data_IF_789820443841
#
_entry.id   IF_789820443841
#
_cell.length_a   1.000
_cell.length_b   1.000
_cell.length_c   1.000
_cell.angle_alpha   90.00
_cell.angle_beta   90.00
_cell.angle_gamma   90.00
#
_symmetry.space_group_name_H-M   'P 1'
#
loop_
_entity.id
_entity.type
_entity.pdbx_description
1 polymer ?
#
# COMPACT_ATOMS: atom_id res chain seq x y z
N UNK A 1 12.09 2.37 -1.93
CA UNK A 1 11.35 2.91 -0.93
C UNK A 1 11.73 1.95 0.48
N UNK A 2 11.59 2.12 1.62
CA UNK A 2 12.14 0.96 2.48
C UNK A 2 11.04 -0.03 2.78
N UNK A 3 9.80 0.08 2.24
CA UNK A 3 8.72 -0.53 2.42
C UNK A 3 8.96 -1.58 1.15
N UNK A 4 9.61 -1.77 0.49
CA UNK A 4 9.47 -2.47 -0.65
C UNK A 4 10.72 -3.79 -0.34
N UNK A 5 10.56 -3.75 0.78
CA UNK A 5 11.34 -5.04 0.94
C UNK A 5 11.16 -6.36 1.48
N UNK A 6 12.10 -7.25 1.04
CA UNK A 6 11.17 -8.88 1.48
C UNK A 6 11.04 -8.83 2.82
N UNK A 7 10.52 -9.53 3.25
CA UNK A 7 10.16 -9.79 4.60
C UNK A 7 9.76 -11.36 4.66
N UNK A 8 10.97 -12.07 5.70
CA UNK A 8 10.83 -13.75 5.84
C UNK A 8 10.35 -14.14 7.41
N UNK A 9 8.62 -14.32 7.53
CA UNK A 9 8.23 -14.92 8.56
C UNK A 9 8.95 -16.13 8.88
N UNK A 10 9.07 -16.52 10.28
CA UNK A 10 9.74 -17.89 10.60
C UNK A 10 9.04 -19.34 9.88
N UNK A 11 7.75 -19.23 9.89
CA UNK A 11 6.77 -20.04 9.11
C UNK A 11 7.19 -20.39 7.67
N UNK A 12 8.35 -19.91 6.92
CA UNK A 12 9.06 -19.59 5.78
C UNK A 12 7.93 -19.03 4.73
N UNK A 13 6.90 -18.24 5.22
CA UNK A 13 6.39 -17.10 4.67
C UNK A 13 7.47 -15.99 4.08
N UNK A 14 7.98 -16.11 2.02
CA UNK A 14 8.86 -14.63 1.89
C UNK A 14 7.69 -13.44 1.52
N UNK A 15 7.21 -12.51 1.44
CA UNK A 15 7.05 -11.67 1.16
C UNK A 15 7.37 -10.15 1.17
N UNK A 16 6.49 -9.38 0.29
CA UNK A 16 6.88 -7.89 0.13
C UNK A 16 5.55 -6.71 0.47
N UNK A 17 5.93 -5.94 0.73
CA UNK A 17 4.17 -4.79 0.86
C UNK A 17 5.05 -4.16 0.09
N UNK A 18 4.67 -3.83 -1.34
CA UNK A 18 4.46 -3.44 -2.74
C UNK A 18 4.18 -1.61 -2.76
N UNK A 19 4.61 -0.76 -3.10
CA UNK A 19 4.23 0.23 -2.62
C UNK A 19 4.13 1.00 -4.20
N UNK A 20 4.25 -0.08 -5.49
CA UNK A 20 4.20 0.01 -6.75
C UNK A 20 3.06 1.29 -7.21
N UNK A 21 1.48 1.13 -6.76
CA UNK A 21 0.75 2.10 -7.19
C UNK A 21 1.07 3.32 -6.46
N UNK A 22 1.31 3.61 -5.30
CA UNK A 22 1.87 5.00 -4.98
C UNK A 22 2.80 5.48 -5.66
N UNK A 23 4.20 4.87 -5.90
CA UNK A 23 5.13 5.47 -7.00
C UNK A 23 4.08 6.22 -8.36
N UNK A 24 3.53 4.25 -8.88
CA UNK A 24 2.63 5.77 -10.20
C UNK A 24 1.79 6.87 -10.22
N UNK A 25 1.25 6.72 -8.99
CA UNK A 25 0.29 7.81 -8.46
C UNK A 25 1.43 9.29 -8.47
N UNK A 26 2.33 8.87 -8.12
CA UNK A 26 3.54 10.35 -7.95
C UNK A 26 4.03 10.51 -9.23
N UNK A 27 4.40 9.50 -9.60
CA UNK A 27 4.95 10.04 -10.73
C UNK A 27 3.89 9.94 -12.37
N UNK A 28 3.01 9.91 -11.93
CA UNK A 28 1.88 10.80 -12.81
C UNK A 28 1.36 12.13 -12.32
N UNK A 29 1.08 12.42 -11.34
CA UNK A 29 1.22 13.93 -10.77
C UNK A 29 2.53 14.37 -11.16
N UNK A 30 3.80 13.95 -11.18
CA UNK A 30 5.15 14.93 -11.31
C UNK A 30 5.07 14.82 -13.09
N UNK A 31 4.12 14.02 -13.47
CA UNK A 31 4.05 14.83 -15.45
C UNK A 31 2.76 15.56 -15.21
N UNK A 32 2.49 16.13 -14.37
CA UNK A 32 1.21 17.27 -14.77
C UNK A 32 0.09 16.52 -14.63
N UNK A 33 -0.24 15.25 -14.49
CA UNK A 33 -1.28 14.63 -14.40
C UNK A 33 -2.53 15.17 -13.31
N UNK A 34 -3.67 15.56 -13.52
CA UNK A 34 -4.55 15.40 -12.15
C UNK A 34 -5.10 14.36 -12.14
N UNK A 35 -5.01 13.53 -10.89
CA UNK A 35 -5.39 12.99 -10.13
C UNK A 35 -6.45 13.18 -8.81
N UNK A 36 -7.82 13.10 -8.98
CA UNK A 36 -8.71 12.86 -8.27
C UNK A 36 -8.58 12.04 -6.79
N UNK A 37 -7.97 11.11 -7.20
CA UNK A 37 -7.82 9.91 -5.95
C UNK A 37 -7.05 10.65 -4.94
N UNK A 38 -5.69 10.90 -5.34
CA UNK A 38 -4.97 12.18 -4.01
C UNK A 38 -5.62 12.75 -3.67
N UNK A 39 -6.47 13.27 -3.59
CA UNK A 39 -7.62 14.35 -2.50
C UNK A 39 -8.20 13.62 -1.80
N UNK A 40 -8.48 12.28 -2.39
CA UNK A 40 -8.61 11.37 -1.10
C UNK A 40 -7.81 10.88 -0.14
N UNK A 41 -6.70 10.98 -0.06
CA UNK A 41 -5.22 10.29 0.59
C UNK A 41 -5.14 11.98 1.86
N UNK A 42 -5.85 11.53 2.91
CA UNK A 42 -5.88 12.52 4.18
C UNK A 42 -4.85 11.67 4.94
N UNK A 43 -4.96 10.75 5.41
CA UNK A 43 -3.93 10.30 6.15
C UNK A 43 -3.29 8.84 6.22
N UNK A 44 -2.54 7.93 6.59
CA UNK A 44 -1.54 7.08 6.39
C UNK A 44 -2.47 5.62 6.11
N UNK A 45 -3.43 5.37 6.83
CA UNK A 45 -4.56 4.49 6.70
C UNK A 45 -5.34 4.49 5.45
N UNK A 46 -5.03 5.76 4.51
CA UNK A 46 -5.74 6.01 2.99
C UNK A 46 -4.30 5.52 2.18
N UNK A 47 -3.59 5.60 2.81
CA UNK A 47 -2.20 4.60 1.50
C UNK A 47 -2.54 3.40 1.71
N UNK A 48 -3.52 2.44 2.86
CA UNK A 48 -3.10 0.81 2.55
C UNK A 48 -4.02 0.50 1.34
N UNK A 49 -4.95 1.47 0.57
CA UNK A 49 -5.44 1.07 -0.26
C UNK A 49 -4.72 1.11 -1.47
N UNK A 50 -3.89 1.43 -1.70
CA UNK A 50 -2.81 1.89 -2.62
C UNK A 50 -1.41 0.67 -2.41
N UNK A 51 -1.77 0.03 -1.06
CA UNK A 51 -0.29 -0.71 -1.15
C UNK A 51 -1.20 -2.47 -1.52
N UNK A 52 0.07 -3.40 -1.96
CA UNK A 52 -0.31 -4.43 -2.33
C UNK A 52 0.91 -5.30 -1.37
N UNK A 53 0.40 -6.74 -1.75
CA UNK A 53 1.32 -7.57 -0.70
C UNK A 53 1.56 -8.52 -1.60
N UNK A 54 3.49 -9.16 -2.07
CA UNK A 54 3.63 -10.19 -2.60
C UNK A 54 3.97 -11.25 -2.01
N UNK A 55 3.57 -11.91 -2.01
CA UNK A 55 3.82 -13.78 -0.98
C UNK A 55 4.88 -14.56 -2.43
N UNK A 56 6.24 -14.64 -1.93
CA UNK A 56 7.64 -14.15 -3.16
C UNK A 56 7.54 -16.07 -2.58
N UNK A 57 7.66 -16.55 -1.67
CA UNK A 57 7.36 -18.27 -0.84
C UNK A 57 6.71 -18.37 -0.11
N UNK A 58 6.40 -19.68 0.00
CA UNK A 58 5.62 -20.28 1.37
C UNK A 58 4.09 -20.07 0.99
N UNK A 59 3.47 -19.36 0.36
CA UNK A 59 2.57 -19.47 -0.04
C UNK A 59 1.39 -20.66 0.25
N UNK A 60 1.63 -21.61 -0.43
CA UNK A 60 0.49 -23.06 0.21
C UNK A 60 0.70 -23.44 1.49
N UNK A 61 1.71 -22.99 2.69
CA UNK A 61 1.71 -22.96 3.86
C UNK A 61 0.92 -22.32 4.51
N UNK A 62 1.21 -20.69 4.25
CA UNK A 62 -0.25 -19.98 4.28
C UNK A 62 -1.31 -20.11 3.95
N UNK A 63 -1.43 -20.25 2.90
CA UNK A 63 -3.22 -21.19 2.97
C UNK A 63 -4.03 -21.82 3.71
N UNK A 64 -2.99 -22.81 3.72
CA UNK A 64 -3.32 -24.20 4.59
C UNK A 64 -3.20 -23.55 6.09
N UNK A 65 -2.44 -22.96 6.43
CA UNK A 65 -2.82 -22.17 7.93
C UNK A 65 -3.88 -21.30 7.62
N UNK A 66 -4.30 -20.53 7.08
CA UNK A 66 -5.34 -19.34 6.89
C UNK A 66 -6.56 -19.62 6.05
N UNK A 67 -6.44 -21.11 5.38
CA UNK A 67 -7.97 -21.65 5.09
C UNK A 67 -9.51 -21.34 5.02
N UNK A 68 -9.77 -21.03 6.75
CA UNK A 68 -11.23 -20.36 6.52
C UNK A 68 -10.90 -18.80 5.96
N UNK A 69 -9.90 -18.10 5.38
CA UNK A 69 -9.63 -16.26 5.43
C UNK A 69 -9.38 -16.17 4.14
N UNK A 70 -9.07 -17.35 2.96
CA UNK A 70 -7.56 -17.02 2.42
C UNK A 70 -8.79 -17.05 0.93
N UNK A 71 -10.26 -17.20 1.03
CA UNK A 71 -10.52 -17.70 -0.41
C UNK A 71 -10.54 -16.59 -1.21
N UNK A 72 -10.70 -15.41 -0.97
CA UNK A 72 -11.12 -14.51 -2.14
C UNK A 72 -9.20 -13.75 -2.78
N UNK A 73 -8.48 -13.97 -2.08
CA UNK A 73 -7.06 -13.73 -2.84
C UNK A 73 -6.31 -15.31 -2.84
N UNK A 74 -6.67 -16.54 -2.51
CA UNK A 74 -6.22 -17.61 -2.86
C UNK A 74 -4.96 -17.91 -4.18
N UNK A 75 -6.23 -17.58 -5.52
CA UNK A 75 -5.72 -17.61 -6.52
C UNK A 75 -4.65 -17.40 -6.78
N UNK A 76 -4.56 -15.67 -6.58
CA UNK A 76 -3.42 -14.68 -6.74
C UNK A 76 -2.33 -15.17 -5.46
N UNK A 77 -2.45 -15.79 -4.67
CA UNK A 77 -1.28 -16.08 -3.76
C UNK A 77 -0.43 -17.59 -4.55
N UNK A 78 -1.20 -18.44 -5.02
CA UNK A 78 -0.99 -18.98 -5.96
C UNK A 78 0.08 -18.92 -6.76
N UNK A 79 -0.53 -18.16 -7.54
CA UNK A 79 0.36 -17.29 -9.34
C UNK A 79 0.86 -16.98 -8.52
N UNK A 80 1.61 -16.51 -7.26
CA UNK A 80 2.86 -14.81 -7.02
C UNK A 80 2.09 -13.82 -7.51
N UNK A 81 1.39 -13.61 -7.65
CA UNK A 81 0.18 -12.04 -7.97
C UNK A 81 0.82 -11.60 -7.11
N UNK A 82 0.62 -9.55 -6.78
CA UNK A 82 -0.11 -8.88 -6.07
C UNK A 82 -1.34 -8.90 -5.44
N UNK A 83 -1.67 -9.01 -4.66
CA UNK A 83 -2.92 -9.12 -3.30
C UNK A 83 -2.81 -7.65 -3.04
N UNK A 84 -4.45 -7.22 -2.83
CA UNK A 84 -4.83 -5.82 -1.70
C UNK A 84 -4.09 -5.85 -0.30
N UNK A 85 -3.44 -5.31 -0.01
CA UNK A 85 -2.65 -5.01 1.66
C UNK A 85 -4.01 -5.26 2.73
N UNK A 86 -5.35 -4.80 2.29
CA UNK A 86 -6.00 -4.87 3.22
C UNK A 86 -6.75 -6.63 2.67
N UNK A 87 -6.94 -6.28 2.07
CA UNK A 87 -7.22 -8.48 2.03
C UNK A 87 -6.22 -9.23 2.43
N UNK A 88 -4.78 -8.91 2.23
CA UNK A 88 -4.08 -9.81 3.45
C UNK A 88 -4.13 -9.52 4.33
N UNK A 89 -4.18 -8.18 5.02
CA UNK A 89 -4.42 -7.69 6.33
C UNK A 89 -4.76 -9.09 7.08
N UNK A 90 -6.46 -8.65 6.61
CA UNK A 90 -7.74 -9.45 6.96
C UNK A 90 -7.20 -11.18 7.36
N UNK A 91 -6.57 -11.50 7.02
CA UNK A 91 -5.91 -13.04 6.99
C UNK A 91 -5.98 -13.13 8.37
N UNK A 92 -5.11 -11.96 9.03
CA UNK A 92 -4.84 -11.75 10.50
C UNK A 92 -6.22 -11.60 11.62
N UNK A 93 -6.96 -11.72 10.86
CA UNK A 93 -8.25 -11.23 11.97
C UNK A 93 -8.46 -12.88 12.87
N UNK A 94 -8.37 -12.40 13.92
CA UNK A 94 -8.51 -13.79 15.04
C UNK A 94 -8.72 -13.05 16.04
N UNK A 95 -9.29 -14.21 17.00
CA UNK A 95 -10.21 -14.22 18.16
C UNK A 95 -8.19 -13.77 19.15
N UNK A 96 -8.86 -13.62 20.24
CA UNK A 96 -7.20 -13.13 21.14
C UNK A 96 -6.59 -14.55 21.19
N UNK A 97 -7.46 -15.66 21.63
CA UNK A 97 -6.80 -17.20 21.98
C UNK A 97 -6.47 -18.10 21.05
N UNK A 98 -6.24 -17.03 19.86
CA UNK A 98 -5.51 -18.27 18.78
C UNK A 98 -3.97 -17.95 18.28
N UNK A 99 -3.01 -19.01 18.74
CA UNK A 99 -1.92 -19.19 18.15
C UNK A 99 -1.85 -19.17 16.93
N UNK A 100 -0.90 -17.42 16.29
CA UNK A 100 -0.94 -17.24 14.93
C UNK A 100 0.65 -16.37 14.76
N UNK A 101 1.56 -17.44 14.28
CA UNK A 101 2.88 -17.13 14.39
C UNK A 101 2.84 -15.83 13.42
N UNK A 102 2.15 -16.43 12.51
CA UNK A 102 2.39 -15.19 10.97
C UNK A 102 1.58 -13.75 11.20
N UNK A 103 0.48 -13.80 11.98
CA UNK A 103 -0.48 -13.22 12.57
C UNK A 103 0.38 -12.19 13.42
N UNK A 104 1.16 -12.70 14.16
CA UNK A 104 1.79 -12.26 15.65
C UNK A 104 3.23 -11.37 14.62
N UNK A 105 3.89 -12.03 13.68
CA UNK A 105 5.20 -11.26 13.06
C UNK A 105 4.56 -10.12 12.28
N UNK A 106 3.28 -10.31 11.10
CA UNK A 106 2.92 -9.62 10.56
C UNK A 106 2.28 -7.85 10.95
N UNK A 107 2.04 -8.31 12.10
CA UNK A 107 1.52 -7.65 13.39
C UNK A 107 2.37 -6.85 13.59
N UNK A 108 3.67 -7.15 14.13
CA UNK A 108 4.75 -6.40 14.81
C UNK A 108 5.51 -5.79 13.54
N UNK A 109 5.81 -6.11 12.00
CA UNK A 109 5.79 -5.54 10.87
C UNK A 109 4.96 -4.19 10.01
N UNK A 110 4.03 -4.62 10.57
CA UNK A 110 3.07 -3.25 10.35
C UNK A 110 2.30 -2.36 11.30
N UNK A 111 2.57 -2.81 12.87
CA UNK A 111 2.46 -1.68 13.62
C UNK A 111 4.14 -1.02 14.91
N UNK A 112 4.97 -1.27 13.87
CA UNK A 112 6.38 -1.29 14.11
C UNK A 112 6.20 0.58 13.97
N UNK A 113 7.45 1.24 14.70
CA UNK A 113 7.89 2.42 14.81
C UNK A 113 8.62 3.39 13.04
N UNK A 114 9.04 1.82 12.46
CA UNK A 114 9.60 1.47 11.31
C UNK A 114 8.49 1.86 10.26
N UNK A 115 7.51 0.89 9.96
CA UNK A 115 6.77 1.09 9.31
C UNK A 115 5.47 2.17 9.43
N UNK A 116 5.44 2.69 10.26
CA UNK A 116 4.48 4.36 10.66
C UNK A 116 5.75 5.20 9.68
N UNK A 117 6.67 5.54 10.17
CA UNK A 117 7.64 6.24 9.96
C UNK A 117 7.91 6.55 8.46
N UNK A 118 7.62 5.20 7.55
CA UNK A 118 8.10 4.69 6.80
C UNK A 118 6.77 5.49 5.27
N UNK A 119 5.44 5.24 6.16
CA UNK A 119 4.16 5.64 5.89
C UNK A 119 3.86 7.39 5.92
N UNK A 120 4.19 7.85 6.56
CA UNK A 120 4.32 9.00 7.25
C UNK A 120 4.84 9.88 6.23
N UNK A 121 6.45 9.25 5.45
CA UNK A 121 7.18 9.77 4.70
C UNK A 121 6.32 9.79 3.52
N UNK A 122 5.93 8.53 2.89
CA UNK A 122 5.11 8.95 1.65
C UNK A 122 4.14 9.64 1.98
N UNK A 123 3.39 9.62 2.80
CA UNK A 123 2.31 10.60 2.70
C UNK A 123 2.72 12.15 2.49
N UNK A 124 3.77 12.75 3.28
CA UNK A 124 4.72 13.41 2.87
C UNK A 124 5.47 14.02 1.25
N UNK A 125 5.45 12.74 1.07
CA UNK A 125 6.01 13.25 -0.70
C UNK A 125 4.62 13.11 -1.38
N UNK A 126 3.23 12.39 -1.08
CA UNK A 126 2.09 12.36 -2.04
C UNK A 126 2.10 13.66 -1.81
N UNK A 127 1.18 14.76 -0.67
CA UNK A 127 0.93 15.90 -0.43
C UNK A 127 1.63 16.74 -0.94
N UNK A 128 3.30 16.81 -1.30
CA UNK A 128 3.72 17.98 -1.80
C UNK A 128 3.99 17.39 -3.03
N UNK A 129 3.75 16.47 -3.96
CA UNK A 129 3.69 16.43 -5.01
C UNK A 129 2.03 17.07 -5.01
N UNK A 130 0.68 16.96 -4.73
CA UNK A 130 -0.33 17.25 -4.71
C UNK A 130 -0.49 18.71 -5.04
N UNK A 131 0.43 19.53 -3.90
CA UNK A 131 0.56 21.00 -3.88
C UNK A 131 1.06 21.52 -5.14
N UNK A 132 2.35 20.78 -5.79
CA UNK A 132 2.62 21.35 -6.28
C UNK A 132 2.09 21.31 -8.10
N UNK A 133 1.32 20.45 -7.84
CA UNK A 133 0.10 20.30 -9.09
C UNK A 133 -1.05 21.45 -8.96
N UNK A 134 -1.63 22.16 -7.59
CA UNK A 134 -2.29 22.88 -7.68
C UNK A 134 -1.18 24.46 -7.61
N UNK A 135 -0.19 24.07 -7.47
CA UNK A 135 0.53 25.47 -7.79
C UNK A 135 0.64 26.02 -9.68
N UNK A 136 0.70 24.54 -9.95
CA UNK A 136 1.25 24.80 -11.84
C UNK A 136 -0.29 24.98 -11.82
N UNK A 137 -1.74 24.85 -11.74
CA UNK A 137 -2.62 25.00 -12.16
C UNK A 137 -2.86 26.40 -11.66
N UNK A 138 -2.77 26.96 -10.46
CA UNK A 138 -3.37 28.59 -10.59
C UNK A 138 -2.12 29.36 -11.57
N UNK A 139 -0.93 29.06 -12.13
CA UNK A 139 -0.03 29.68 -13.04
C UNK A 139 -0.64 29.92 -13.97
N UNK A 140 -1.71 29.29 -14.46
CA UNK A 140 -2.43 29.46 -16.14
C UNK A 140 -2.99 30.62 -16.04
N UNK A 141 -2.78 31.92 -16.44
CA UNK A 141 -3.30 33.10 -16.00
C UNK A 141 -4.58 32.84 -16.93
N UNK A 142 -5.58 33.17 -16.49
CA UNK A 142 -7.05 33.37 -17.09
C UNK A 142 -6.53 34.31 -18.56
N UNK A 143 -6.48 33.51 -19.69
CA UNK A 143 -6.38 33.87 -20.90
C UNK A 143 -7.71 34.42 -21.62
N UNK A 144 -8.96 34.54 -20.68
CA UNK A 144 -9.62 35.79 -21.26
C UNK A 144 -9.38 36.80 -21.16
N UNK A 145 -8.60 37.14 -22.53
CA UNK A 145 -8.47 38.46 -23.54
C UNK A 145 -9.49 39.06 -24.07
N UNK A 146 -10.21 39.91 -23.46
CA UNK A 146 -11.28 40.59 -23.36
C UNK A 146 -10.97 41.31 -24.55
N UNK A 147 -11.53 41.17 -25.95
CA UNK A 147 -11.61 41.91 -27.07
C UNK A 147 -12.46 42.93 -26.79
N UNK A 148 -12.11 44.36 -27.01
CA UNK A 148 -13.40 45.43 -27.11
C UNK A 148 -14.06 45.51 -28.62
#
# INVERSE_FOLDING_TARGET
MYIDKIHLLKTGVSLEISTIALRDLVSDVMAGQRIPELAKIGNTIDLYDYLSVVVHKGAEGLISRRHAWIDEIKSELLAGRPVSYRSFDNLFWRSLDEEDPDGDEWYRLTSGEEFRSQMICLLGILRSANRRLHQHADVLPDLNIGWA
#
